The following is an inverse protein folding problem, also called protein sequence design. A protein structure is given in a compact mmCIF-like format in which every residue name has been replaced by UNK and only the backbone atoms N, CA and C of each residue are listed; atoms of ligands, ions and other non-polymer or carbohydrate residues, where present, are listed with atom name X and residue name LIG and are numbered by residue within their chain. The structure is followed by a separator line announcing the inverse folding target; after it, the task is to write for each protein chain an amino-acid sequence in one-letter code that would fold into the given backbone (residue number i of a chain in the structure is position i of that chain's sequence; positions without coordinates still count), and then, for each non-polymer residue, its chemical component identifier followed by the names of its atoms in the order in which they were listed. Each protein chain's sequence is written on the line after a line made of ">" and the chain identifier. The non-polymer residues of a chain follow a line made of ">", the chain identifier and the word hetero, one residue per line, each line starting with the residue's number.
data_IF_106203661172
#
_entry.id   IF_106203661172
#
_cell.length_a   1.000
_cell.length_b   1.000
_cell.length_c   1.000
_cell.angle_alpha   90.00
_cell.angle_beta   90.00
_cell.angle_gamma   90.00
#
_symmetry.space_group_name_H-M   'P 1'
#
loop_
_entity.id
_entity.type
_entity.pdbx_description
1 polymer ?
#
# COMPACT_ATOMS: atom_id res chain seq x y z
N UNK A 1 -23.87 -14.61 -8.93
CA UNK A 1 -23.17 -15.93 -9.62
C UNK A 1 -22.49 -14.88 -10.57
N UNK A 2 -22.66 -14.46 -11.77
CA UNK A 2 -21.73 -13.57 -12.67
C UNK A 2 -20.63 -12.60 -11.89
N UNK A 3 -21.51 -11.69 -11.17
CA UNK A 3 -20.78 -10.90 -10.69
C UNK A 3 -19.23 -11.24 -9.61
N UNK A 4 -18.99 -12.61 -9.02
CA UNK A 4 -18.14 -13.21 -7.92
C UNK A 4 -17.28 -13.55 -8.61
N UNK A 5 -17.74 -13.99 -10.06
CA UNK A 5 -16.44 -14.96 -10.70
C UNK A 5 -16.05 -13.73 -11.48
N UNK A 6 -16.53 -13.00 -12.16
CA UNK A 6 -15.67 -11.78 -12.48
C UNK A 6 -15.07 -11.04 -11.36
N UNK A 7 -15.36 -10.79 -9.99
CA UNK A 7 -14.57 -10.32 -9.25
C UNK A 7 -13.74 -10.83 -8.44
N UNK A 8 -13.61 -12.52 -9.28
CA UNK A 8 -12.62 -13.10 -8.46
C UNK A 8 -11.57 -13.10 -9.84
N UNK A 9 -11.69 -13.19 -11.23
CA UNK A 9 -10.91 -13.25 -11.89
C UNK A 9 -10.12 -11.97 -12.49
N UNK A 10 -10.99 -10.74 -11.61
CA UNK A 10 -10.48 -9.39 -11.28
C UNK A 10 -9.21 -9.70 -10.69
N UNK A 11 -9.29 -10.03 -9.24
CA UNK A 11 -8.89 -10.30 -8.39
C UNK A 11 -7.30 -10.93 -8.95
N UNK A 12 -7.46 -12.03 -9.42
CA UNK A 12 -6.40 -12.86 -9.76
C UNK A 12 -5.42 -11.91 -10.78
N UNK A 13 -5.94 -11.52 -11.75
CA UNK A 13 -5.24 -10.48 -13.04
C UNK A 13 -4.72 -9.54 -11.96
N UNK A 14 -5.09 -8.60 -11.12
CA UNK A 14 -4.89 -7.87 -10.37
C UNK A 14 -3.60 -7.82 -9.77
N UNK A 15 -3.47 -9.21 -8.84
CA UNK A 15 -2.76 -9.89 -7.42
C UNK A 15 -1.34 -10.46 -9.01
N UNK A 16 -1.43 -11.15 -10.11
CA UNK A 16 -0.60 -11.15 -10.93
C UNK A 16 0.17 -10.07 -11.50
N UNK A 17 -0.41 -9.08 -11.78
CA UNK A 17 0.32 -7.80 -12.78
C UNK A 17 0.97 -7.19 -11.34
N UNK A 18 0.39 -7.10 -10.07
CA UNK A 18 0.78 -6.38 -8.85
C UNK A 18 2.08 -7.45 -8.04
N UNK A 19 2.11 -8.36 -8.59
CA UNK A 19 2.86 -8.99 -7.86
C UNK A 19 4.61 -8.81 -7.69
N UNK A 20 5.11 -8.42 -9.09
CA UNK A 20 6.13 -8.30 -9.30
C UNK A 20 6.69 -6.89 -7.94
N UNK A 21 5.65 -5.83 -7.91
CA UNK A 21 5.70 -4.20 -7.96
C UNK A 21 5.29 -4.82 -6.28
N UNK A 22 4.61 -5.22 -5.87
CA UNK A 22 4.77 -6.01 -4.19
C UNK A 22 6.07 -6.71 -3.99
N UNK A 23 7.06 -7.14 -4.58
CA UNK A 23 7.93 -8.02 -4.08
C UNK A 23 8.96 -7.18 -4.35
N UNK A 24 8.73 -6.02 -5.04
CA UNK A 24 10.32 -5.30 -5.26
C UNK A 24 10.04 -4.07 -3.94
N UNK A 25 8.39 -3.25 -3.90
CA UNK A 25 8.14 -2.26 -3.13
C UNK A 25 8.13 -2.63 -1.53
N UNK A 26 7.59 -3.85 -1.28
CA UNK A 26 7.22 -4.78 -0.04
C UNK A 26 8.01 -6.14 0.84
N UNK A 27 8.82 -6.03 -0.10
CA UNK A 27 10.09 -7.07 0.22
C UNK A 27 10.74 -6.30 1.31
N UNK A 28 11.15 -5.19 1.24
CA UNK A 28 11.80 -4.36 2.24
C UNK A 28 10.97 -4.45 3.76
N UNK A 29 11.40 -4.82 4.53
CA UNK A 29 10.83 -5.46 6.19
C UNK A 29 10.50 -3.61 6.81
N UNK A 30 11.06 -3.21 6.62
CA UNK A 30 10.30 -1.58 6.99
C UNK A 30 9.35 -0.86 6.05
N UNK A 31 9.44 -0.72 4.78
CA UNK A 31 8.52 -0.52 4.10
C UNK A 31 7.23 -0.99 3.72
N UNK A 32 7.55 -2.69 4.11
CA UNK A 32 6.41 -3.91 4.48
C UNK A 32 5.73 -2.79 5.83
N UNK A 33 6.18 -3.32 6.76
CA UNK A 33 5.99 -2.63 7.87
C UNK A 33 5.01 -0.93 8.02
N UNK A 34 5.67 0.22 7.35
CA UNK A 34 4.78 1.08 6.58
C UNK A 34 3.70 1.53 6.54
N UNK A 35 3.71 0.35 4.93
CA UNK A 35 2.68 -0.18 4.03
C UNK A 35 1.48 -0.55 5.38
N UNK A 36 2.00 -1.74 6.40
CA UNK A 36 0.96 -2.38 7.22
C UNK A 36 0.56 -1.11 8.46
N UNK A 37 1.11 -0.31 8.40
CA UNK A 37 0.73 0.62 9.59
C UNK A 37 -0.39 1.60 8.84
N UNK A 38 -0.38 1.91 7.63
CA UNK A 38 -1.35 2.82 6.77
C UNK A 38 -2.64 2.56 7.01
N UNK A 39 -3.33 3.81 6.63
CA UNK A 39 -4.32 4.50 7.41
C UNK A 39 -4.95 4.01 8.75
N UNK A 40 -4.34 3.44 9.31
CA UNK A 40 -4.21 3.59 10.84
C UNK A 40 -3.95 4.54 11.73
N UNK A 41 -2.76 5.10 11.16
CA UNK A 41 -1.76 5.98 11.74
C UNK A 41 -1.29 7.07 11.22
N UNK A 42 -0.56 8.34 11.74
CA UNK A 42 -0.38 9.54 10.45
C UNK A 42 0.85 8.67 10.17
N UNK A 43 1.42 9.95 9.11
CA UNK A 43 2.94 9.26 8.77
C UNK A 43 3.96 10.33 9.68
N UNK A 44 3.94 10.50 10.79
CA UNK A 44 4.66 10.97 12.04
C UNK A 44 4.51 9.94 12.72
N UNK A 45 3.22 9.38 13.40
CA UNK A 45 3.69 8.45 14.31
C UNK A 45 4.22 6.50 13.36
N UNK A 46 3.90 6.87 12.27
CA UNK A 46 4.73 5.87 11.43
C UNK A 46 6.08 5.72 11.33
N UNK A 47 6.70 6.76 11.37
CA UNK A 47 7.99 7.63 10.94
C UNK A 47 8.77 7.00 12.59
N UNK A 48 7.96 7.18 13.97
CA UNK A 48 8.70 7.19 14.81
C UNK A 48 8.56 5.49 15.29
N UNK A 49 7.92 4.53 14.69
CA UNK A 49 7.28 3.10 15.15
C UNK A 49 8.84 2.59 14.55
N UNK A 50 8.68 2.92 13.06
CA UNK A 50 9.98 2.23 12.08
C UNK A 50 11.10 2.78 12.08
N UNK A 51 11.68 3.75 12.98
CA UNK A 51 12.88 4.82 12.80
C UNK A 51 12.95 5.17 11.44
N UNK A 52 12.24 5.93 11.06
CA UNK A 52 12.15 6.76 9.42
C UNK A 52 11.87 7.83 10.23
N UNK A 53 12.01 9.07 8.91
CA UNK A 53 11.10 10.42 8.82
C UNK A 53 9.62 10.37 8.45
N UNK A 54 8.91 11.47 8.89
CA UNK A 54 7.54 11.41 8.48
C UNK A 54 7.61 11.79 6.74
N UNK A 55 8.91 12.31 6.14
CA UNK A 55 8.83 12.92 4.85
C UNK A 55 8.95 11.10 4.51
N UNK A 56 9.78 10.75 4.56
CA UNK A 56 10.07 9.13 3.80
C UNK A 56 9.20 8.70 4.15
N UNK A 57 7.98 8.55 4.61
CA UNK A 57 6.69 7.46 4.70
C UNK A 57 6.00 8.51 4.16
N UNK A 58 5.62 9.86 3.89
CA UNK A 58 5.04 10.42 2.84
C UNK A 58 5.38 10.34 1.22
N UNK A 59 6.75 10.52 1.31
CA UNK A 59 7.34 9.99 -0.61
C UNK A 59 6.62 8.51 -0.99
N UNK A 60 6.53 7.60 0.40
CA UNK A 60 6.59 6.41 -0.11
C UNK A 60 4.86 6.02 -0.52
N UNK A 61 4.37 6.95 0.69
CA UNK A 61 2.86 6.87 0.26
C UNK A 61 2.45 7.15 -1.53
N UNK A 62 3.41 8.27 -1.81
CA UNK A 62 2.73 8.64 -3.05
C UNK A 62 3.14 7.93 -4.24
N UNK A 63 4.56 7.18 -3.96
CA UNK A 63 5.02 6.27 -4.90
C UNK A 63 3.97 4.91 -5.05
N UNK A 64 3.50 4.81 -3.39
CA UNK A 64 2.16 3.90 -3.76
C UNK A 64 1.23 3.78 -4.13
N UNK A 65 0.52 5.20 -4.10
CA UNK A 65 -0.18 5.55 -4.58
C UNK A 65 -0.55 5.59 -6.63
N UNK A 66 0.73 6.22 -6.79
CA UNK A 66 1.09 5.96 -8.05
C UNK A 66 0.85 4.68 -8.72
N UNK A 67 1.45 3.75 -7.72
CA UNK A 67 1.71 2.07 -8.05
C UNK A 67 -0.01 0.97 -7.80
N UNK A 68 -0.68 1.94 -7.23
CA UNK A 68 -1.96 1.55 -7.18
C UNK A 68 -2.35 0.59 -6.04
N UNK A 69 -1.05 0.61 -5.02
CA UNK A 69 -0.85 -0.26 -3.77
C UNK A 69 -1.59 0.35 -2.64
N UNK A 70 -1.78 1.68 -2.91
CA UNK A 70 -2.56 2.96 -1.92
C UNK A 70 -3.62 3.65 -2.48
N UNK A 71 -5.09 3.80 -2.45
CA UNK A 71 -5.91 5.20 -2.36
C UNK A 71 -5.78 6.23 -1.42
N UNK A 72 -5.78 7.27 -2.06
CA UNK A 72 -6.31 8.70 -1.09
C UNK A 72 -7.73 8.19 -0.60
N UNK A 73 -7.87 8.96 0.86
CA UNK A 73 -8.99 8.30 1.51
C UNK A 73 -8.98 9.74 2.20
N UNK A 74 -10.01 11.31 2.03
CA UNK A 74 -9.82 12.33 2.30
C UNK A 74 -8.39 12.87 2.49
N UNK A 75 -8.25 12.75 3.98
CA UNK A 75 -6.59 13.74 3.97
C UNK A 75 -5.72 12.50 4.31
N UNK A 76 -6.20 11.14 4.17
CA UNK A 76 -5.00 10.13 4.42
C UNK A 76 -4.70 9.38 2.99
N UNK A 77 -4.68 7.80 3.70
CA UNK A 77 -4.53 6.95 2.35
C UNK A 77 -4.87 5.53 3.21
N UNK A 78 -5.31 4.75 2.24
CA UNK A 78 -6.12 3.60 2.33
C UNK A 78 -5.51 2.53 1.57
N UNK A 79 -5.36 1.59 2.03
CA UNK A 79 -4.60 0.06 1.32
C UNK A 79 -5.62 -0.81 0.50
N UNK A 80 -5.12 -1.23 -1.03
CA UNK A 80 -5.49 -1.67 -1.79
C UNK A 80 -5.90 -3.14 -2.20
N UNK A 81 -4.82 -3.56 -1.21
CA UNK A 81 -4.54 -4.97 -1.13
C UNK A 81 -4.54 -5.56 0.08
#
# INVERSE_FOLDING_TARGET
>A
MRLQRIEVLLTVLVKNQLSDVINKELGDSKKKKIYELTGKYSASEIGKKVGTSAMTVSRLWQGWENLGLLVKDGKGYRRII
#
